data_IF_851399087811
#
_entry.id   IF_851399087811
#
_cell.length_a   1.000
_cell.length_b   1.000
_cell.length_c   1.000
_cell.angle_alpha   90.00
_cell.angle_beta   90.00
_cell.angle_gamma   90.00
#
_symmetry.space_group_name_H-M   'P 1'
#
loop_
_entity.id
_entity.type
_entity.pdbx_description
1 polymer ?
#
# COMPACT_ATOMS: atom_id res chain seq x y z
N UNK A 1 -15.99 -5.08 -23.81
CA UNK A 1 -15.20 -5.08 -22.46
C UNK A 1 -15.45 -5.65 -21.54
N UNK A 2 -16.73 -6.28 -21.52
CA UNK A 2 -16.80 -6.58 -20.23
C UNK A 2 -16.42 -8.02 -19.80
N UNK A 3 -15.61 -8.84 -20.64
CA UNK A 3 -14.55 -10.16 -20.25
C UNK A 3 -13.23 -9.49 -19.49
N UNK A 4 -12.97 -8.33 -19.54
CA UNK A 4 -11.78 -7.99 -18.66
C UNK A 4 -11.89 -7.74 -17.40
N UNK A 5 -13.41 -7.62 -16.67
CA UNK A 5 -13.84 -7.14 -15.45
C UNK A 5 -14.00 -8.01 -15.04
N UNK A 6 -13.31 -8.16 -13.68
CA UNK A 6 -13.55 -9.25 -12.60
C UNK A 6 -15.10 -9.64 -12.41
N UNK A 7 -15.36 -10.99 -12.22
CA UNK A 7 -17.20 -10.33 -11.52
C UNK A 7 -17.12 -11.37 -10.32
N UNK A 8 -18.17 -10.84 -9.29
CA UNK A 8 -18.35 -12.47 -8.21
C UNK A 8 -18.34 -13.73 -9.02
N UNK A 9 -19.03 -14.00 -10.34
CA UNK A 9 -19.27 -15.21 -10.57
C UNK A 9 -17.75 -16.02 -11.09
N UNK A 10 -17.20 -14.67 -11.98
CA UNK A 10 -15.10 -15.49 -11.91
C UNK A 10 -15.44 -15.71 -10.99
N UNK A 11 -15.48 -15.32 -9.55
CA UNK A 11 -14.62 -15.99 -8.46
C UNK A 11 -15.36 -16.97 -7.50
N UNK A 12 -16.96 -16.92 -7.81
CA UNK A 12 -17.39 -18.04 -7.07
C UNK A 12 -18.51 -18.24 -7.59
N UNK A 13 -18.03 -19.17 -8.94
CA UNK A 13 -18.69 -19.58 -10.12
C UNK A 13 -20.44 -20.62 -9.86
N UNK A 14 -20.22 -20.79 -8.18
CA UNK A 14 -21.29 -21.75 -7.77
C UNK A 14 -21.87 -21.08 -6.66
N UNK A 15 -21.73 -19.60 -6.67
CA UNK A 15 -22.07 -18.53 -5.55
C UNK A 15 -21.23 -18.65 -4.55
N UNK A 16 -20.94 -17.48 -3.54
CA UNK A 16 -20.49 -17.42 -2.56
C UNK A 16 -21.16 -17.85 -1.24
N UNK A 17 -20.60 -18.51 0.04
CA UNK A 17 -21.03 -18.06 1.27
C UNK A 17 -20.92 -17.52 2.09
N UNK A 18 -21.42 -17.40 2.94
CA UNK A 18 -20.92 -15.90 4.37
C UNK A 18 -19.81 -16.17 4.86
N UNK A 19 -19.01 -17.27 4.92
CA UNK A 19 -17.95 -17.87 5.28
C UNK A 19 -17.01 -16.98 4.10
N UNK A 20 -17.17 -17.36 3.01
CA UNK A 20 -16.15 -16.76 1.81
C UNK A 20 -15.91 -15.13 1.87
N UNK A 21 -17.63 -14.56 2.00
CA UNK A 21 -17.71 -13.08 1.91
C UNK A 21 -17.09 -12.70 3.22
N UNK A 22 -16.76 -12.78 4.08
CA UNK A 22 -16.39 -12.67 5.73
C UNK A 22 -15.08 -12.66 5.32
N UNK A 23 -14.55 -13.58 4.67
CA UNK A 23 -13.08 -13.78 4.72
C UNK A 23 -12.18 -12.87 3.63
N UNK A 24 -12.93 -11.83 2.70
CA UNK A 24 -12.46 -11.31 1.83
C UNK A 24 -11.58 -10.30 2.82
N UNK A 25 -10.17 -10.00 2.58
CA UNK A 25 -9.62 -9.14 3.11
C UNK A 25 -9.53 -7.52 1.97
N UNK A 26 -10.07 -6.48 2.87
CA UNK A 26 -10.37 -5.63 2.01
C UNK A 26 -9.89 -3.76 3.00
N UNK A 27 -9.06 -3.03 2.07
CA UNK A 27 -9.06 -1.83 3.24
C UNK A 27 -9.82 -0.65 3.18
N UNK A 28 -11.72 -1.62 2.87
CA UNK A 28 -12.93 -0.69 3.10
C UNK A 28 -13.99 -1.35 3.82
N UNK A 29 -14.49 -0.64 4.20
CA UNK A 29 -15.71 -1.47 4.90
C UNK A 29 -16.68 -2.11 3.81
N UNK A 30 -17.52 -3.29 4.04
CA UNK A 30 -18.31 -3.83 3.19
C UNK A 30 -17.96 -4.79 2.16
N UNK A 31 -18.68 -5.04 1.43
CA UNK A 31 -18.52 -5.97 0.49
C UNK A 31 -17.69 -5.11 -0.62
N UNK A 32 -16.79 -6.19 -1.46
CA UNK A 32 -16.00 -5.56 -3.00
C UNK A 32 -16.47 -5.94 -3.74
N UNK A 33 -18.40 -5.22 -3.92
CA UNK A 33 -19.04 -5.64 -4.99
C UNK A 33 -19.81 -4.75 -5.20
N UNK A 34 -19.67 -4.19 -6.82
CA UNK A 34 -20.96 -2.99 -7.48
C UNK A 34 -21.76 -3.95 -8.35
N UNK A 35 -23.17 -3.42 -8.35
CA UNK A 35 -23.80 -3.17 -10.14
C UNK A 35 -23.24 -2.22 -10.97
N UNK A 36 -23.18 -2.97 -12.16
CA UNK A 36 -22.72 -2.28 -13.20
C UNK A 36 -23.39 -3.56 -14.73
N UNK A 37 -24.03 -2.16 -15.35
CA UNK A 37 -25.05 -2.76 -16.51
C UNK A 37 -24.33 -2.76 -18.20
N UNK A 38 -24.12 -3.90 -18.11
CA UNK A 38 -23.03 -4.38 -19.63
C UNK A 38 -24.40 -4.70 -20.82
N UNK A 39 -24.40 -4.19 -21.53
CA UNK A 39 -25.48 -4.67 -23.08
C UNK A 39 -26.93 -4.75 -22.20
N UNK A 40 -27.17 -4.19 -21.35
CA UNK A 40 -28.77 -4.80 -20.94
C UNK A 40 -28.60 -5.27 -19.85
N UNK A 41 -27.45 -6.24 -19.54
CA UNK A 41 -27.78 -7.06 -18.33
C UNK A 41 -26.90 -6.55 -17.15
N UNK A 42 -27.46 -6.51 -15.62
CA UNK A 42 -26.85 -6.29 -14.63
C UNK A 42 -25.78 -7.51 -14.67
N UNK A 43 -24.52 -6.68 -14.02
CA UNK A 43 -23.66 -7.84 -12.88
C UNK A 43 -23.21 -7.15 -11.79
N UNK A 44 -22.49 -8.31 -10.97
CA UNK A 44 -21.68 -8.21 -9.65
C UNK A 44 -20.62 -7.92 -10.21
N UNK A 45 -19.60 -6.28 -10.26
CA UNK A 45 -18.32 -6.60 -10.72
C UNK A 45 -17.20 -6.50 -9.65
N UNK A 46 -16.45 -6.75 -9.61
CA UNK A 46 -15.12 -7.27 -8.03
C UNK A 46 -14.93 -5.40 -7.87
N UNK A 47 -14.83 -4.79 -7.06
CA UNK A 47 -14.30 -3.30 -6.99
C UNK A 47 -13.43 -3.21 -5.29
N UNK A 48 -12.24 -3.52 -5.52
CA UNK A 48 -11.60 -3.41 -4.41
C UNK A 48 -11.28 -2.42 -3.44
N UNK A 49 -11.78 -0.98 -3.91
CA UNK A 49 -11.88 0.06 -3.51
C UNK A 49 -12.53 0.98 -3.31
N UNK A 50 -13.16 1.84 -4.36
CA UNK A 50 -13.73 2.46 -4.88
C UNK A 50 -15.31 1.91 -6.15
N UNK A 51 -16.37 2.07 -6.02
CA UNK A 51 -16.60 1.73 -7.19
C UNK A 51 -16.80 1.94 -8.61
N UNK A 52 -15.96 2.89 -8.49
CA UNK A 52 -15.18 3.34 -9.92
C UNK A 52 -14.10 2.84 -10.29
N UNK A 53 -13.63 2.11 -9.10
CA UNK A 53 -12.28 1.03 -9.59
C UNK A 53 -12.80 0.01 -10.05
N UNK A 54 -13.03 -0.85 -10.62
CA UNK A 54 -13.90 -2.04 -11.29
C UNK A 54 -12.39 -2.58 -11.58
N UNK A 55 -12.04 -4.55 -10.80
CA UNK A 55 -11.03 -4.90 -10.74
C UNK A 55 -10.80 -5.26 -12.07
N UNK A 56 -9.77 -5.80 -12.68
CA UNK A 56 -9.44 -6.53 -13.75
C UNK A 56 -9.18 -7.89 -13.37
N UNK A 57 -10.14 -8.80 -14.43
CA UNK A 57 -9.60 -10.66 -14.47
C UNK A 57 -8.49 -10.31 -14.89
N UNK A 58 -7.22 -11.09 -14.27
CA UNK A 58 -6.17 -11.46 -14.74
C UNK A 58 -5.90 -12.75 -15.22
N UNK A 59 -7.03 -13.55 -15.33
CA UNK A 59 -7.03 -14.76 -15.54
C UNK A 59 -7.76 -14.97 -16.82
N UNK A 60 -8.56 -13.67 -17.45
CA UNK A 60 -9.38 -13.56 -18.64
C UNK A 60 -7.89 -12.96 -19.70
N UNK A 61 -8.71 -13.99 -20.90
CA UNK A 61 -7.66 -13.29 -22.49
C UNK A 61 -7.91 -11.99 -22.19
N UNK A 62 -8.72 -11.62 -22.05
CA UNK A 62 -9.13 -9.94 -22.42
C UNK A 62 -8.96 -9.16 -21.42
N UNK A 63 -8.88 -9.50 -20.11
CA UNK A 63 -8.00 -8.73 -18.97
C UNK A 63 -6.32 -8.62 -19.24
N UNK A 64 -6.04 -9.80 -19.53
CA UNK A 64 -4.52 -9.66 -19.75
C UNK A 64 -4.08 -9.02 -20.99
N UNK A 65 -4.77 -9.61 -22.41
CA UNK A 65 -4.51 -8.41 -23.36
C UNK A 65 -4.49 -6.98 -23.09
N UNK A 66 -5.66 -6.35 -22.21
CA UNK A 66 -5.57 -5.19 -21.26
C UNK A 66 -4.62 -4.73 -21.29
N UNK A 67 -4.09 -5.23 -19.58
CA UNK A 67 -2.76 -5.60 -19.19
C UNK A 67 -1.42 -5.10 -20.00
N UNK A 68 -1.39 -5.81 -21.51
CA UNK A 68 -0.40 -6.20 -21.98
C UNK A 68 -0.41 -4.86 -22.39
N UNK A 69 -1.34 -4.63 -23.26
CA UNK A 69 -1.79 -3.36 -24.35
C UNK A 69 -1.32 -1.75 -23.06
N UNK A 70 -0.79 -2.04 -22.03
CA UNK A 70 -0.40 -0.94 -21.13
C UNK A 70 1.21 -1.00 -21.46
N UNK A 71 1.44 -1.79 -20.54
CA UNK A 71 2.92 -2.14 -20.79
C UNK A 71 3.92 -2.38 -22.31
N UNK A 72 2.63 -2.40 -23.69
CA UNK A 72 2.91 -2.17 -24.76
C UNK A 72 3.38 -0.73 -24.62
N UNK A 73 2.45 -0.16 -24.41
CA UNK A 73 2.74 1.72 -24.50
C UNK A 73 3.30 2.35 -23.39
N UNK A 74 3.66 1.74 -22.89
CA UNK A 74 4.67 2.21 -21.50
C UNK A 74 5.95 2.04 -22.13
N UNK A 75 6.35 0.81 -22.57
CA UNK A 75 7.80 0.03 -23.32
C UNK A 75 7.84 1.32 -24.77
N UNK A 76 6.67 1.25 -25.23
CA UNK A 76 7.25 2.43 -27.19
C UNK A 76 7.34 4.08 -26.70
N UNK A 77 6.61 4.04 -24.74
CA UNK A 77 6.89 5.67 -24.35
C UNK A 77 8.42 5.80 -23.96
N UNK A 78 9.14 5.15 -24.26
CA UNK A 78 10.14 5.12 -22.99
C UNK A 78 10.59 5.04 -21.99
N UNK A 79 9.36 4.15 -21.54
CA UNK A 79 9.39 4.33 -19.96
C UNK A 79 10.25 3.19 -19.51
N UNK A 80 10.68 3.02 -18.50
CA UNK A 80 11.89 2.81 -17.65
C UNK A 80 11.36 1.55 -16.91
N UNK A 81 10.44 2.24 -15.72
CA UNK A 81 10.24 1.76 -14.88
C UNK A 81 8.54 1.89 -14.56
N UNK A 82 7.98 0.92 -14.32
CA UNK A 82 6.42 1.31 -14.17
C UNK A 82 6.06 0.48 -12.45
N UNK A 83 5.37 1.34 -11.88
CA UNK A 83 4.79 0.80 -10.43
C UNK A 83 3.37 0.44 -10.39
N UNK A 84 3.75 -0.88 -9.54
CA UNK A 84 1.82 -1.59 -9.88
C UNK A 84 1.28 -1.28 -8.64
N UNK A 85 0.48 -0.33 -8.37
CA UNK A 85 -0.41 0.23 -7.28
C UNK A 85 -0.95 -0.95 -7.08
N UNK A 86 -1.50 -1.33 -5.56
CA UNK A 86 -1.96 -2.28 -5.01
C UNK A 86 -2.18 -3.63 -5.38
N UNK A 87 -1.07 -4.18 -6.27
CA UNK A 87 -0.80 -5.53 -6.65
C UNK A 87 -1.29 -6.37 -5.83
N UNK A 88 -1.33 -6.00 -4.54
CA UNK A 88 -1.51 -7.31 -3.46
C UNK A 88 -3.02 -7.67 -3.46
N UNK A 89 -3.78 -7.12 -3.77
CA UNK A 89 -5.46 -7.08 -4.51
C UNK A 89 -5.71 -7.64 -5.49
N UNK A 90 -4.47 -7.76 -6.85
CA UNK A 90 -4.61 -7.85 -8.02
C UNK A 90 -4.73 -9.76 -8.45
N UNK A 91 -4.91 -10.64 -7.38
CA UNK A 91 -5.58 -12.18 -8.18
C UNK A 91 -6.18 -12.17 -7.06
N UNK A 92 -8.25 -13.23 -7.40
CA UNK A 92 -9.40 -13.20 -6.16
C UNK A 92 -8.60 -15.49 -6.23
N UNK A 93 -9.09 -15.85 -5.47
CA UNK A 93 -9.22 -17.16 -5.45
C UNK A 93 -10.72 -17.61 -4.31
N UNK A 94 -11.46 -18.04 -4.46
CA UNK A 94 -12.56 -18.22 -3.95
C UNK A 94 -12.04 -18.98 -2.18
N UNK A 95 -12.53 -18.66 -0.94
CA UNK A 95 -11.94 -19.26 0.11
C UNK A 95 -10.53 -19.11 0.59
N UNK A 96 -10.43 -17.37 0.18
CA UNK A 96 -9.35 -17.11 0.73
C UNK A 96 -9.59 -15.17 0.96
N UNK A 97 -8.01 -14.76 1.56
CA UNK A 97 -8.82 -13.52 2.04
C UNK A 97 -8.75 -12.48 0.51
N UNK A 98 -8.23 -13.19 -0.17
CA UNK A 98 -8.00 -12.58 -1.57
C UNK A 98 -7.16 -11.06 -1.72
N UNK A 99 -5.96 -11.60 -0.69
CA UNK A 99 -5.05 -10.87 -0.37
C UNK A 99 -4.01 -10.95 -0.59
N UNK A 100 -2.75 -11.02 -0.86
CA UNK A 100 -1.36 -11.28 -0.96
C UNK A 100 -1.59 -13.43 -0.68
N UNK A 101 -2.65 -13.92 -1.68
CA UNK A 101 -2.12 -14.96 -1.67
C UNK A 101 -1.21 -15.68 -2.70
N UNK A 102 -1.13 -16.97 -3.00
CA UNK A 102 0.13 -17.93 -3.58
C UNK A 102 0.06 -17.60 -4.92
N UNK A 103 -1.76 -16.78 -5.71
CA UNK A 103 -2.12 -16.87 -6.63
C UNK A 103 -1.63 -15.30 -7.21
N UNK A 104 -1.38 -14.29 -5.98
CA UNK A 104 -1.08 -13.34 -6.16
C UNK A 104 0.38 -12.96 -6.38
N UNK A 105 0.96 -14.38 -5.84
CA UNK A 105 2.74 -14.05 -6.21
C UNK A 105 2.94 -14.69 -7.46
N UNK A 106 1.96 -16.10 -8.39
CA UNK A 106 2.39 -16.55 -9.28
C UNK A 106 1.86 -14.85 -10.17
N UNK A 107 0.81 -14.08 -10.21
CA UNK A 107 0.34 -12.81 -10.98
C UNK A 107 1.62 -11.80 -10.99
N UNK A 108 2.20 -11.73 -9.57
CA UNK A 108 3.52 -10.59 -9.69
C UNK A 108 4.61 -10.88 -10.58
N UNK A 109 5.02 -12.13 -10.47
CA UNK A 109 6.03 -12.77 -11.08
C UNK A 109 5.83 -12.87 -12.82
N UNK A 110 4.53 -13.23 -13.13
CA UNK A 110 3.57 -13.20 -14.29
C UNK A 110 3.59 -12.01 -15.39
N UNK A 111 3.65 -10.59 -14.64
CA UNK A 111 3.70 -9.35 -14.35
C UNK A 111 5.62 -9.09 -14.98
N UNK A 112 6.24 -9.40 -13.93
CA UNK A 112 7.80 -9.12 -13.94
C UNK A 112 8.25 -9.78 -15.38
N UNK A 113 7.63 -11.05 -15.74
CA UNK A 113 8.62 -11.41 -17.00
C UNK A 113 7.96 -11.09 -17.77
N UNK A 114 6.51 -10.71 -18.18
CA UNK A 114 6.05 -9.75 -19.29
C UNK A 114 6.83 -8.16 -19.39
N UNK A 115 7.49 -7.84 -17.98
CA UNK A 115 8.15 -6.59 -17.89
C UNK A 115 9.75 -6.52 -18.42
N UNK A 116 10.00 -7.44 -18.14
CA UNK A 116 11.41 -7.73 -18.44
C UNK A 116 11.55 -8.01 -20.23
N UNK A 117 10.41 -9.00 -20.79
CA UNK A 117 10.59 -9.02 -22.07
C UNK A 117 10.92 -7.69 -22.56
N UNK A 118 10.16 -6.14 -22.39
CA UNK A 118 10.19 -5.02 -22.80
C UNK A 118 10.82 -4.30 -22.36
N UNK A 119 11.54 -4.77 -21.47
CA UNK A 119 12.68 -4.08 -21.08
C UNK A 119 12.01 -2.62 -19.47
N UNK A 120 10.96 -3.07 -19.10
CA UNK A 120 10.94 -2.45 -18.39
C UNK A 120 11.08 -3.12 -16.94
N UNK A 121 11.69 -2.25 -15.54
CA UNK A 121 11.29 -2.85 -14.25
C UNK A 121 10.17 -2.51 -13.90
N UNK A 122 10.12 -3.31 -12.72
CA UNK A 122 8.97 -3.36 -11.66
C UNK A 122 8.82 -3.23 -10.58
N UNK A 123 8.12 -1.80 -9.91
CA UNK A 123 8.23 -1.52 -8.67
C UNK A 123 6.49 -1.84 -8.13
N UNK A 124 6.83 -2.78 -6.61
CA UNK A 124 5.74 -3.17 -6.66
C UNK A 124 4.99 -2.09 -5.30
N UNK A 125 3.97 -1.79 -5.12
CA UNK A 125 4.02 -1.09 -3.85
C UNK A 125 2.65 -2.33 -3.00
N UNK A 126 2.81 -2.15 -1.96
CA UNK A 126 1.87 -3.06 -1.13
C UNK A 126 2.38 -2.68 0.49
N UNK A 127 1.51 -2.32 1.23
CA UNK A 127 1.69 -2.12 2.64
C UNK A 127 1.06 -3.43 3.39
N UNK A 128 1.86 -4.19 4.05
CA UNK A 128 1.54 -5.85 4.67
C UNK A 128 2.63 -6.06 5.75
N UNK A 129 2.55 -6.80 6.29
CA UNK A 129 3.79 -7.44 6.68
C UNK A 129 5.03 -7.62 6.55
N UNK A 130 5.88 -6.93 7.53
CA UNK A 130 6.82 -6.74 7.13
C UNK A 130 7.77 -7.90 6.09
N UNK A 131 7.71 -9.41 6.40
CA UNK A 131 8.32 -10.32 6.19
C UNK A 131 7.41 -11.16 4.56
N UNK A 132 6.57 -10.60 4.39
CA UNK A 132 5.86 -10.62 3.37
C UNK A 132 6.32 -9.57 2.22
N UNK A 133 6.81 -8.44 2.68
CA UNK A 133 7.31 -7.56 2.19
C UNK A 133 8.76 -7.97 1.73
N UNK A 134 9.45 -8.62 2.43
CA UNK A 134 10.43 -9.18 1.86
C UNK A 134 10.50 -10.48 1.10
N UNK A 135 9.74 -11.29 1.41
CA UNK A 135 9.41 -12.17 0.34
C UNK A 135 9.33 -11.66 -0.80
N UNK A 136 8.57 -10.32 -1.22
CA UNK A 136 7.89 -9.85 -2.88
C UNK A 136 9.31 -9.52 -3.56
N UNK A 137 10.01 -9.13 -2.63
CA UNK A 137 11.44 -8.19 -2.88
C UNK A 137 12.14 -9.41 -3.80
N UNK A 138 12.18 -11.04 -3.10
CA UNK A 138 12.63 -11.79 -3.72
C UNK A 138 12.52 -12.28 -5.02
N UNK A 139 11.20 -12.01 -5.64
CA UNK A 139 10.29 -11.75 -6.70
C UNK A 139 10.43 -10.64 -7.95
N UNK A 140 10.72 -9.53 -7.61
CA UNK A 140 10.18 -8.42 -7.97
C UNK A 140 11.90 -7.37 -8.52
N UNK A 141 11.95 -6.58 -9.09
CA UNK A 141 12.92 -5.55 -9.38
C UNK A 141 13.14 -4.73 -8.67
N UNK A 142 11.82 -4.52 -8.08
CA UNK A 142 12.05 -3.33 -6.74
C UNK A 142 10.60 -3.39 -5.89
N UNK A 143 10.75 -2.85 -4.39
CA UNK A 143 9.84 -2.99 -3.71
C UNK A 143 9.69 -1.44 -3.05
N UNK A 144 9.26 -0.78 -2.51
CA UNK A 144 8.85 0.27 -1.39
C UNK A 144 9.01 -0.26 -0.06
N UNK A 145 9.82 0.10 0.53
CA UNK A 145 10.36 0.47 1.90
C UNK A 145 9.32 0.78 2.92
N UNK A 146 7.85 0.34 3.46
CA UNK A 146 7.70 1.00 3.69
C UNK A 146 7.38 0.99 5.29
N UNK A 147 8.05 0.12 5.83
CA UNK A 147 8.37 -0.33 7.19
C UNK A 147 9.73 0.74 7.66
N UNK A 148 10.45 1.57 6.95
CA UNK A 148 11.34 2.20 7.29
C UNK A 148 10.81 3.84 7.93
N UNK A 149 9.89 4.31 7.49
CA UNK A 149 8.84 5.84 7.25
C UNK A 149 8.75 5.36 9.16
N UNK A 150 7.58 5.08 9.65
CA UNK A 150 7.64 4.13 11.00
C UNK A 150 8.16 4.23 11.77
N UNK A 151 9.14 3.58 11.41
CA UNK A 151 10.37 2.67 12.38
C UNK A 151 11.23 3.88 12.87
N UNK A 152 11.67 4.76 11.56
CA UNK A 152 12.65 6.21 12.35
C UNK A 152 11.41 6.64 12.92
N UNK A 153 10.33 7.11 12.75
CA UNK A 153 8.91 8.07 13.81
C UNK A 153 9.67 7.45 15.20
N UNK A 154 9.44 5.94 15.33
CA UNK A 154 9.29 4.83 16.31
C UNK A 154 10.71 5.63 17.24
N UNK A 155 11.66 5.18 16.42
CA UNK A 155 12.87 5.39 17.28
C UNK A 155 13.22 6.74 17.52
N UNK A 156 13.00 7.87 17.13
CA UNK A 156 12.86 9.32 17.21
C UNK A 156 12.07 9.93 18.28
N UNK A 157 11.02 8.87 18.67
CA UNK A 157 10.00 9.54 19.88
C UNK A 157 10.20 8.23 20.90
N UNK A 158 11.02 7.78 20.74
CA UNK A 158 11.14 6.58 22.19
C UNK A 158 12.91 6.32 22.60
N UNK A 159 13.27 6.77 21.21
CA UNK A 159 14.99 6.45 21.59
C UNK A 159 15.50 5.52 21.38
N UNK A 160 14.52 4.62 21.28
CA UNK A 160 15.12 2.55 20.82
C UNK A 160 15.46 2.38 19.41
N UNK A 161 16.35 2.47 19.24
CA UNK A 161 17.23 2.30 17.67
C UNK A 161 17.19 0.65 17.31
N UNK A 162 16.89 -0.19 18.29
CA UNK A 162 17.25 -1.69 17.83
C UNK A 162 16.08 -2.10 17.08
N UNK A 163 14.93 -1.62 16.68
CA UNK A 163 13.98 -2.26 15.66
C UNK A 163 14.43 -1.36 14.51
N UNK A 164 14.83 -0.28 14.35
CA UNK A 164 15.57 0.09 13.16
C UNK A 164 16.71 -0.63 12.70
N UNK A 165 17.55 -0.90 13.48
CA UNK A 165 19.06 -1.54 13.25
C UNK A 165 18.60 -2.69 12.78
N UNK A 166 17.66 -3.62 13.20
CA UNK A 166 17.32 -4.84 12.94
C UNK A 166 17.07 -4.99 11.37
N UNK A 167 15.84 -4.26 11.67
CA UNK A 167 15.34 -3.98 9.69
C UNK A 167 16.17 -3.41 8.91
N UNK A 168 17.10 -3.19 9.17
CA UNK A 168 18.55 -2.52 8.52
C UNK A 168 19.30 -3.99 7.87
N UNK A 169 19.22 -5.26 8.80
CA UNK A 169 20.12 -6.09 8.25
C UNK A 169 19.15 -7.16 7.62
N UNK A 170 17.96 -6.79 8.01
CA UNK A 170 17.13 -8.04 7.01
C UNK A 170 16.74 -7.70 5.97
N UNK A 171 16.16 -6.39 5.72
CA UNK A 171 15.51 -5.24 4.65
C UNK A 171 16.15 -5.54 3.14
N UNK A 172 15.22 -5.89 1.98
CA UNK A 172 15.56 -5.80 0.95
C UNK A 172 16.34 -4.74 0.39
N UNK A 173 17.92 -5.15 -0.37
CA UNK A 173 18.54 -4.20 -0.86
C UNK A 173 18.26 -3.42 -2.26
N UNK A 174 17.04 -4.05 -2.52
CA UNK A 174 16.36 -3.94 -4.32
C UNK A 174 15.10 -2.74 -3.63
N UNK A 175 14.68 -1.91 -2.63
CA UNK A 175 14.00 -1.15 -2.24
C UNK A 175 14.58 -0.01 -2.53
N UNK A 176 12.93 0.59 -2.64
CA UNK A 176 12.96 2.24 -3.04
C UNK A 176 12.65 2.96 -1.41
N UNK A 177 13.33 3.43 -0.45
CA UNK A 177 13.45 4.00 0.45
C UNK A 177 12.49 5.15 0.14
N UNK A 178 11.80 5.37 1.37
CA UNK A 178 10.72 6.44 1.34
C UNK A 178 11.06 6.91 2.92
N UNK A 179 10.15 8.70 2.97
CA UNK A 179 9.61 8.67 4.32
C UNK A 179 8.27 9.28 4.44
N UNK A 180 7.76 9.87 2.99
CA UNK A 180 6.46 10.47 2.70
C UNK A 180 6.13 9.50 1.55
N UNK A 181 4.84 9.63 0.86
CA UNK A 181 4.25 9.56 -0.09
C UNK A 181 3.03 10.51 -0.27
N UNK A 182 2.71 10.09 -1.56
CA UNK A 182 1.22 10.82 -1.79
C UNK A 182 0.13 9.96 -0.74
N UNK A 183 0.12 8.90 -0.39
CA UNK A 183 -0.08 8.27 0.63
C UNK A 183 -0.40 8.54 2.20
N UNK A 184 -1.42 8.36 3.37
CA UNK A 184 -0.37 8.19 4.72
C UNK A 184 0.20 7.92 4.61
N UNK A 185 1.39 7.52 6.21
CA UNK A 185 2.39 6.85 6.96
C UNK A 185 1.85 5.66 7.16
N UNK A 186 2.19 4.77 6.75
CA UNK A 186 1.80 3.50 6.92
C UNK A 186 2.45 2.58 8.25
N UNK A 187 1.62 2.67 9.33
CA UNK A 187 2.13 1.88 10.32
C UNK A 187 1.39 0.26 10.37
N UNK A 188 1.25 -0.22 9.90
CA UNK A 188 0.96 -1.64 9.57
C UNK A 188 2.54 -2.70 8.80
N UNK A 189 3.22 -1.84 8.57
CA UNK A 189 4.52 -2.14 7.90
C UNK A 189 4.84 -2.73 8.97
N UNK A 190 4.92 -2.79 10.13
CA UNK A 190 6.07 -2.51 11.63
C UNK A 190 5.11 -3.66 12.39
N UNK A 191 4.20 -3.57 12.40
CA UNK A 191 3.13 -4.32 13.59
C UNK A 191 2.76 -5.63 13.09
N UNK A 192 2.37 -6.41 13.65
CA UNK A 192 2.23 -7.70 13.51
C UNK A 192 1.40 -8.14 12.02
N UNK A 193 0.90 -9.57 11.63
CA UNK A 193 0.18 -9.59 11.14
C UNK A 193 -1.29 -9.51 10.66
N UNK A 194 -1.68 -8.61 10.03
CA UNK A 194 -3.20 -8.30 9.96
C UNK A 194 -3.94 -9.90 9.36
N UNK A 195 -4.01 -10.83 9.03
CA UNK A 195 -4.07 -11.71 8.56
C UNK A 195 -3.64 -13.30 9.87
N UNK A 196 -2.87 -12.95 10.64
CA UNK A 196 -2.66 -13.91 11.75
C UNK A 196 -1.69 -13.03 12.87
N UNK A 197 -2.21 -12.44 13.78
CA UNK A 197 -1.61 -11.92 14.55
C UNK A 197 -0.41 -12.20 15.76
N UNK A 198 -1.03 -14.14 15.64
CA UNK A 198 0.62 -14.76 16.14
C UNK A 198 2.07 -13.93 15.53
N UNK A 199 1.94 -13.65 14.36
CA UNK A 199 3.35 -13.54 13.82
C UNK A 199 3.54 -12.01 14.04
N UNK A 200 4.90 -11.71 14.93
CA UNK A 200 5.13 -10.58 15.63
C UNK A 200 5.72 -9.62 14.63
N UNK A 201 5.59 -8.22 14.95
CA UNK A 201 5.91 -7.70 13.75
C UNK A 201 7.31 -7.00 14.17
N UNK A 202 7.86 -5.79 14.10
CA UNK A 202 9.28 -5.61 14.05
C UNK A 202 8.91 -4.85 15.32
N UNK A 203 7.94 -4.61 15.50
CA UNK A 203 7.65 -3.51 17.00
C UNK A 203 6.42 -4.19 17.29
N UNK A 204 6.29 -3.91 19.28
CA UNK A 204 5.10 -4.42 19.72
C UNK A 204 3.77 -3.68 18.83
N UNK A 205 2.79 -4.46 19.21
CA UNK A 205 1.29 -3.61 18.39
C UNK A 205 0.88 -2.22 19.58
N UNK A 206 1.24 -2.66 21.04
CA UNK A 206 1.29 -1.27 21.97
C UNK A 206 2.49 -0.34 21.42
N UNK A 207 3.34 -0.43 20.77
CA UNK A 207 4.10 0.69 20.73
C UNK A 207 3.75 0.96 18.89
N UNK A 208 3.22 0.37 18.55
CA UNK A 208 2.24 1.23 16.66
C UNK A 208 1.50 1.93 17.51
N UNK A 209 0.70 1.50 18.73
CA UNK A 209 -0.80 2.58 19.08
C UNK A 209 0.29 3.91 19.90
N UNK A 210 1.11 3.55 20.11
CA UNK A 210 1.63 4.86 21.42
C UNK A 210 2.63 5.66 19.86
N UNK A 211 3.13 5.12 18.95
CA UNK A 211 2.95 5.96 17.78
C UNK A 211 2.32 6.56 17.26
N UNK A 212 1.56 5.70 16.83
CA UNK A 212 -0.19 7.03 16.31
C UNK A 212 -0.36 7.77 17.08
N UNK A 213 -1.10 7.73 18.33
CA UNK A 213 -0.75 8.61 19.52
C UNK A 213 -0.09 9.71 19.54
N UNK A 214 1.49 9.73 19.02
CA UNK A 214 2.31 10.41 19.32
C UNK A 214 2.49 11.53 17.91
N UNK A 215 1.94 10.75 16.73
CA UNK A 215 1.65 11.56 15.49
C UNK A 215 0.82 12.52 15.68
N UNK A 216 -0.34 12.35 16.65
CA UNK A 216 -1.62 13.22 16.51
C UNK A 216 -1.03 14.04 17.43
N UNK A 217 -0.44 13.61 18.56
CA UNK A 217 -0.19 14.74 19.70
C UNK A 217 0.59 15.69 19.03
N UNK A 218 2.08 15.51 18.76
CA UNK A 218 2.76 16.31 17.39
C UNK A 218 2.15 17.40 16.02
N UNK A 219 0.96 16.82 16.05
CA UNK A 219 0.03 17.73 15.11
C UNK A 219 -0.84 17.91 15.30
N UNK A 220 -0.88 18.14 16.79
CA UNK A 220 -2.11 19.05 17.87
C UNK A 220 -3.54 18.29 17.24
N UNK A 221 -3.76 17.22 16.58
CA UNK A 221 -5.75 16.46 16.45
C UNK A 221 -4.92 16.74 14.70
N UNK A 222 -4.24 17.35 14.08
CA UNK A 222 -4.60 17.48 12.41
C UNK A 222 -4.52 16.19 11.83
N UNK A 223 -3.44 15.08 12.06
CA UNK A 223 -3.57 13.71 11.84
C UNK A 223 -4.84 12.90 11.87
N UNK A 224 -5.51 13.43 13.18
CA UNK A 224 -6.55 12.77 13.86
C UNK A 224 -7.72 13.18 12.89
N UNK A 225 -7.84 14.29 12.66
CA UNK A 225 -8.67 14.81 11.86
C UNK A 225 -9.11 14.45 10.53
N UNK A 226 -7.84 14.36 9.98
CA UNK A 226 -7.47 13.98 8.46
C UNK A 226 -7.69 12.39 8.54
N UNK A 227 -7.53 11.45 9.72
CA UNK A 227 -7.65 10.12 9.19
C UNK A 227 -8.84 9.53 10.00
N UNK A 228 -9.47 10.17 10.70
CA UNK A 228 -10.57 9.25 11.70
C UNK A 228 -11.82 9.24 10.70
N UNK A 229 -11.96 9.37 9.44
CA UNK A 229 -12.99 9.05 8.73
C UNK A 229 -12.94 8.02 7.53
N UNK A 230 -11.62 7.78 7.84
CA UNK A 230 -10.94 6.64 6.52
C UNK A 230 -10.23 5.20 7.32
N UNK A 231 -10.39 5.64 8.60
CA UNK A 231 -10.31 4.44 9.56
C UNK A 231 -10.73 3.08 9.42
N UNK A 232 -10.46 2.01 8.33
CA UNK A 232 -10.99 0.65 8.23
C UNK A 232 -11.64 0.16 9.42
N UNK A 233 -12.45 -0.74 9.29
CA UNK A 233 -13.30 -1.32 10.50
C UNK A 233 -11.82 -2.80 10.62
N UNK A 234 -10.95 -2.76 9.97
CA UNK A 234 -9.40 -3.15 9.93
C UNK A 234 -8.54 -2.26 11.12
N UNK A 235 -7.97 -1.86 11.80
CA UNK A 235 -7.14 -1.48 12.92
C UNK A 235 -6.30 -0.46 11.75
N UNK A 236 -5.91 0.95 12.25
CA UNK A 236 -5.14 1.89 11.62
C UNK A 236 -4.49 1.53 10.35
N UNK A 237 -4.42 1.35 9.50
CA UNK A 237 -3.94 1.17 8.32
C UNK A 237 -2.92 2.46 7.85
N UNK A 238 -3.04 3.66 8.08
CA UNK A 238 -1.99 4.48 8.14
C UNK A 238 -2.54 5.87 8.57
N UNK A 239 -1.44 6.73 8.60
CA UNK A 239 -1.91 8.25 9.40
C UNK A 239 -1.60 9.08 8.76
N UNK A 240 -2.75 9.92 8.00
CA UNK A 240 -2.87 10.94 7.39
C UNK A 240 -2.33 12.18 7.90
N UNK A 241 -0.74 12.53 7.40
CA UNK A 241 0.06 13.42 7.94
C UNK A 241 1.01 13.71 6.70
N UNK A 242 1.50 15.02 6.86
CA UNK A 242 3.09 15.20 6.35
C UNK A 242 4.27 14.49 6.84
N UNK A 243 4.98 13.93 6.53
CA UNK A 243 6.31 13.74 7.53
C UNK A 243 6.73 14.51 8.55
N UNK A 244 7.19 15.67 8.33
CA UNK A 244 7.25 16.67 8.51
C UNK A 244 6.74 17.20 9.89
N UNK A 245 5.75 17.38 9.57
CA UNK A 245 4.28 17.63 10.66
C UNK A 245 4.24 16.70 11.70
N UNK A 246 4.70 14.95 11.13
CA UNK A 246 4.65 14.06 12.19
C UNK A 246 5.41 14.17 13.32
N UNK A 247 6.40 14.65 12.49
CA UNK A 247 8.18 14.92 13.72
C UNK A 247 8.14 16.08 14.75
N UNK A 248 6.61 16.60 14.51
CA UNK A 248 6.56 18.03 15.31
C UNK A 248 6.84 19.35 14.72
N UNK A 249 7.45 19.74 13.37
CA UNK A 249 8.11 20.66 12.61
C UNK A 249 9.72 20.63 12.73
N UNK A 250 9.91 19.52 13.61
CA UNK A 250 11.66 19.51 13.75
C UNK A 250 12.55 19.11 13.01
N UNK A 251 13.13 20.36 12.71
CA UNK A 251 14.37 20.34 11.72
C UNK A 251 15.66 19.02 11.75
N UNK A 252 15.52 18.87 13.23
CA UNK A 252 17.06 18.01 13.50
C UNK A 252 16.45 16.59 12.93
N UNK A 253 15.62 16.35 13.50
CA UNK A 253 14.50 15.17 13.48
C UNK A 253 14.62 15.18 12.00
N UNK A 254 14.09 15.51 11.43
CA UNK A 254 13.51 15.40 10.11
C UNK A 254 15.08 15.53 8.94
N UNK A 255 15.99 15.87 9.16
CA UNK A 255 17.23 15.61 8.66
C UNK A 255 17.85 14.66 8.91
N UNK A 256 17.40 13.96 10.28
CA UNK A 256 18.53 12.74 11.03
C UNK A 256 17.53 11.76 9.85
N UNK A 257 16.45 12.00 9.97
CA UNK A 257 15.18 10.46 9.32
C UNK A 257 15.75 10.65 7.48
N UNK A 258 15.62 11.81 6.85
CA UNK A 258 16.00 12.04 5.88
C UNK A 258 17.76 11.14 5.56
N UNK A 259 18.69 11.70 6.07
CA UNK A 259 19.82 11.06 5.52
C UNK A 259 19.83 9.58 6.41
N UNK A 260 19.28 8.91 7.21
CA UNK A 260 19.03 7.58 7.11
C UNK A 260 18.51 6.94 5.72
N UNK A 261 17.60 7.84 5.42
CA UNK A 261 16.60 7.22 4.03
C UNK A 261 17.61 7.15 3.11
N UNK A 262 18.51 8.35 2.53
CA UNK A 262 19.82 8.66 1.25
C UNK A 262 20.92 7.58 1.54
N UNK A 263 20.95 6.97 3.07
CA UNK A 263 22.66 6.33 2.88
C UNK A 263 22.04 5.21 3.21
N UNK A 264 20.87 4.17 3.30
CA UNK A 264 20.54 2.88 3.31
C UNK A 264 21.07 2.59 2.22
N UNK A 265 21.43 1.27 1.61
CA UNK A 265 21.15 0.05 0.60
C UNK A 265 19.85 0.67 -0.44
N UNK A 266 19.63 1.08 -1.84
CA UNK A 266 18.13 1.30 -2.17
C UNK A 266 18.10 2.60 -3.31
N UNK A 267 16.94 3.16 -3.52
CA UNK A 267 16.90 4.04 -4.84
C UNK A 267 16.37 5.16 -3.63
N UNK A 268 16.37 6.38 -3.08
CA UNK A 268 16.08 6.95 -2.52
C UNK A 268 14.97 7.89 -3.59
N UNK A 269 13.78 7.81 -2.99
CA UNK A 269 12.30 8.56 -3.29
C UNK A 269 12.36 9.76 -2.59
N UNK A 270 12.20 10.77 -2.93
CA UNK A 270 11.40 11.89 -2.32
C UNK A 270 10.75 12.35 -2.47
N UNK A 271 9.16 12.39 -1.83
CA UNK A 271 8.04 13.49 -2.36
C UNK A 271 8.44 14.32 -2.74
N UNK A 272 7.28 15.49 -3.14
CA UNK A 272 7.65 16.95 -3.18
C UNK A 272 7.37 17.79 -2.60
N UNK A 273 6.13 17.19 -1.60
CA UNK A 273 5.97 17.78 -0.24
C UNK A 273 7.16 17.57 0.97
N UNK A 274 7.77 16.95 1.04
CA UNK A 274 8.65 16.20 1.76
C UNK A 274 9.86 16.89 1.51
N UNK A 275 10.09 17.28 -0.10
CA UNK A 275 11.47 17.92 -0.01
C UNK A 275 11.35 19.04 0.19
N UNK A 276 10.09 20.21 0.43
CA UNK A 276 9.99 21.00 1.13
C UNK A 276 10.03 21.17 2.23
N UNK A 277 10.03 20.33 3.38
CA UNK A 277 9.53 20.12 4.26
C UNK A 277 8.00 20.67 4.58
N UNK A 278 7.30 20.16 3.50
CA UNK A 278 5.91 20.50 3.58
C UNK A 278 4.78 20.61 5.06
N UNK A 279 4.29 21.28 5.53
CA UNK A 279 3.08 21.09 6.65
C UNK A 279 2.15 20.42 5.84
N UNK A 280 0.95 19.85 7.15
CA UNK A 280 -0.06 19.82 7.32
C UNK A 280 -1.01 20.64 6.34
N UNK A 281 -1.33 20.72 5.14
CA UNK A 281 -2.15 21.60 4.79
C UNK A 281 -4.17 21.27 5.35
N UNK A 282 -4.79 21.97 5.59
CA UNK A 282 -5.91 21.60 6.72
C UNK A 282 -6.58 22.52 6.00
N UNK A 283 -6.34 23.58 5.52
CA UNK A 283 -6.98 24.33 4.66
C UNK A 283 -7.61 23.47 3.23
N UNK A 284 -6.45 22.83 2.15
CA UNK A 284 -7.02 22.04 1.72
C UNK A 284 -8.00 20.50 2.47
N UNK A 285 -7.39 19.99 3.00
CA UNK A 285 -8.43 19.37 3.28
C UNK A 285 -9.83 19.84 4.25
N UNK A 286 -9.92 20.76 4.92
CA UNK A 286 -11.70 21.17 5.02
C UNK A 286 -11.89 21.38 3.41
N UNK A 287 -11.71 22.07 2.64
CA UNK A 287 -12.05 22.58 1.24
C UNK A 287 -12.58 21.09 0.73
N UNK A 288 -11.53 19.92 0.53
CA UNK A 288 -11.82 18.79 -0.32
C UNK A 288 -12.71 17.95 0.61
N UNK A 289 -12.87 17.91 2.03
CA UNK A 289 -13.13 16.74 2.90
C UNK A 289 -12.34 15.32 2.29
N UNK A 290 -11.02 15.49 2.07
CA UNK A 290 -10.57 13.98 1.95
C UNK A 290 -9.59 13.74 2.54
N UNK A 291 -9.13 12.85 3.84
CA UNK A 291 -8.27 12.96 4.56
C UNK A 291 -6.70 12.94 3.90
N UNK A 292 -6.56 12.70 2.85
CA UNK A 292 -4.77 12.36 2.10
C UNK A 292 -4.81 13.94 1.37
N UNK A 293 -5.66 14.36 1.27
CA UNK A 293 -5.16 15.80 0.63
C UNK A 293 -4.32 16.86 2.12
N UNK A 294 -4.37 16.41 2.86
CA UNK A 294 -3.53 17.01 4.48
C UNK A 294 -2.20 17.13 3.99
N UNK A 295 -1.56 16.04 3.12
CA UNK A 295 -0.38 15.76 2.33
C UNK A 295 0.00 15.66 0.81
N UNK A 296 -0.86 16.95 0.56
CA UNK A 296 -1.12 16.54 -1.14
C UNK A 296 -0.50 18.02 -1.15
#
# INVERSE_FOLDING_TARGET
YYPMFLTMSSVFPNGATEEDLAGIYRPRPGLPFTHYKFAGKTRLVWVSFTPQQVDIDTDSAKGWEYLMSIFDQMAASHVSYIRLDAVGYGAKEASTSCFMTPKTFKLISRLREEGVKRGLEILIEVHSYYKKQVEIASKVDRVYDFALPPLLLHSLFTGHVEPVAHWTEIRPNNAVTVLDTHDGIGVIDIGSDQLDRSLKGLVPDEDVDNLVNTIHANTHGESQAATGAAASNLDLYQVNSTYYSALGCNDQHYLAARAVQFFLPGVPQVYYVGALAGRNDMELLRRTNNGRDINR
#
